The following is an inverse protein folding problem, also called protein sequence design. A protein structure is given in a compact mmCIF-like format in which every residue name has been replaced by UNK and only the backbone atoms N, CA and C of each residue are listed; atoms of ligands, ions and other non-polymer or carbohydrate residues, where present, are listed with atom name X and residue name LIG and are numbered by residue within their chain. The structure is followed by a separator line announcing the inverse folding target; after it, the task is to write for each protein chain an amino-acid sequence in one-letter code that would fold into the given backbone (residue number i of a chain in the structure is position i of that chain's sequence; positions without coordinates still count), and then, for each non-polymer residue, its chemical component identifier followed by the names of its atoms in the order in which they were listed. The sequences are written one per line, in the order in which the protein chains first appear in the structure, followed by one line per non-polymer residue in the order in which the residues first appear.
data_IF_518561747962
#
_entry.id   IF_518561747962
#
_cell.length_a   1.000
_cell.length_b   1.000
_cell.length_c   1.000
_cell.angle_alpha   90.00
_cell.angle_beta   90.00
_cell.angle_gamma   90.00
#
_symmetry.space_group_name_H-M   'P 1'
#
loop_
_entity.id
_entity.type
_entity.pdbx_description
1 polymer ?
#
# COMPACT_ATOMS: atom_id res chain seq x y z
N UNK A 1 -59.75 -22.77 18.81
CA UNK A 1 -60.87 -23.63 18.06
C UNK A 1 -59.90 -23.96 16.44
N UNK A 2 -60.49 -24.64 15.79
CA UNK A 2 -60.38 -24.63 14.29
C UNK A 2 -59.21 -23.84 13.99
N UNK A 3 -58.84 -24.05 12.41
CA UNK A 3 -58.69 -25.55 11.58
C UNK A 3 -57.50 -25.83 10.72
N UNK A 4 -56.20 -26.45 10.71
CA UNK A 4 -56.21 -27.05 9.56
C UNK A 4 -56.55 -26.43 7.84
N UNK A 5 -55.66 -26.49 7.07
CA UNK A 5 -55.15 -27.83 6.12
C UNK A 5 -53.47 -27.46 5.61
N UNK A 6 -52.84 -28.83 5.49
CA UNK A 6 -53.07 -29.58 4.83
C UNK A 6 -52.91 -29.94 3.33
N UNK A 7 -51.87 -29.58 2.78
CA UNK A 7 -52.10 -30.87 1.13
C UNK A 7 -50.78 -31.37 0.93
N UNK A 8 -50.93 -32.25 0.45
CA UNK A 8 -49.56 -33.73 -0.23
C UNK A 8 -50.61 -34.24 -1.48
N UNK A 9 -49.52 -34.29 -2.62
CA UNK A 9 -49.71 -35.53 -3.08
C UNK A 9 -48.58 -35.59 -4.59
N UNK A 10 -48.35 -36.78 -4.71
CA UNK A 10 -47.40 -37.34 -6.05
C UNK A 10 -46.85 -36.44 -6.85
N UNK A 11 -46.07 -37.12 -7.60
CA UNK A 11 -45.02 -37.99 -8.19
C UNK A 11 -44.81 -38.50 -8.83
N UNK A 12 -44.32 -38.83 -10.57
CA UNK A 12 -43.99 -39.65 -11.39
C UNK A 12 -43.13 -38.92 -12.16
N UNK A 13 -42.41 -40.37 -12.95
CA UNK A 13 -41.34 -40.35 -13.77
C UNK A 13 -41.54 -41.10 -14.82
N UNK A 14 -41.32 -40.73 -15.76
CA UNK A 14 -40.66 -42.12 -16.77
C UNK A 14 -39.39 -41.16 -17.80
N UNK A 15 -38.34 -42.09 -18.12
CA UNK A 15 -38.37 -42.96 -19.21
C UNK A 15 -38.87 -42.82 -20.39
N UNK A 16 -37.49 -42.98 -21.21
CA UNK A 16 -36.76 -43.97 -21.92
C UNK A 16 -35.91 -43.65 -23.04
N UNK A 17 -35.02 -44.38 -23.48
CA UNK A 17 -33.95 -45.01 -24.29
C UNK A 17 -33.77 -43.69 -25.24
N UNK A 18 -32.71 -44.16 -26.66
CA UNK A 18 -31.45 -44.99 -26.46
C UNK A 18 -30.91 -44.78 -27.58
N UNK A 19 -29.55 -45.66 -27.65
CA UNK A 19 -28.63 -45.64 -28.67
C UNK A 19 -27.95 -44.28 -29.66
N UNK A 20 -26.76 -45.06 -30.36
CA UNK A 20 -25.73 -45.89 -30.57
C UNK A 20 -24.43 -45.39 -31.63
N UNK A 21 -23.47 -46.09 -31.31
CA UNK A 21 -22.75 -46.46 -32.67
C UNK A 21 -21.79 -45.28 -32.64
N UNK A 22 -20.40 -45.73 -32.93
CA UNK A 22 -18.96 -46.44 -33.04
C UNK A 22 -18.53 -45.79 -34.36
N UNK A 23 -16.74 -45.93 -34.23
CA UNK A 23 -16.24 -45.53 -35.20
C UNK A 23 -15.58 -44.46 -35.52
N UNK A 24 -14.32 -44.47 -35.81
CA UNK A 24 -13.35 -45.44 -35.75
C UNK A 24 -11.68 -44.83 -36.48
N UNK A 25 -10.06 -45.13 -36.37
CA UNK A 25 -8.99 -44.98 -37.30
C UNK A 25 -8.64 -43.99 -37.64
N UNK A 26 -6.97 -44.41 -37.19
CA UNK A 26 -5.89 -44.10 -37.66
C UNK A 26 -5.16 -42.42 -37.37
N UNK A 27 -4.07 -42.78 -36.64
CA UNK A 27 -3.11 -41.91 -36.81
C UNK A 27 -2.25 -42.26 -38.48
N UNK A 28 -1.23 -40.93 -39.25
CA UNK A 28 -0.14 -41.68 -38.84
C UNK A 28 1.20 -40.44 -38.78
N UNK A 29 2.42 -40.84 -38.75
CA UNK A 29 3.55 -40.06 -38.76
C UNK A 29 4.22 -39.83 -40.04
N UNK A 30 5.15 -38.82 -40.29
CA UNK A 30 6.36 -38.77 -40.73
C UNK A 30 7.31 -37.60 -40.11
N UNK A 31 8.48 -37.81 -39.40
CA UNK A 31 9.59 -37.54 -39.97
C UNK A 31 10.39 -37.15 -41.55
N UNK A 32 11.59 -36.55 -41.91
CA UNK A 32 12.89 -36.04 -41.15
C UNK A 32 13.45 -35.12 -41.62
N UNK A 33 14.60 -34.38 -40.91
CA UNK A 33 15.72 -33.96 -41.36
C UNK A 33 16.20 -33.11 -40.54
N UNK A 34 17.79 -32.42 -40.84
CA UNK A 34 18.71 -32.34 -41.40
C UNK A 34 19.07 -30.85 -41.93
N UNK A 35 19.81 -30.05 -41.85
CA UNK A 35 21.20 -30.43 -41.59
C UNK A 35 22.27 -28.66 -41.35
N UNK A 36 23.34 -28.97 -41.24
CA UNK A 36 24.21 -27.95 -40.90
C UNK A 36 24.19 -26.40 -41.19
N UNK A 37 24.97 -25.45 -41.21
CA UNK A 37 26.27 -25.19 -40.93
C UNK A 37 27.11 -24.28 -41.84
N UNK A 38 27.69 -23.45 -42.60
CA UNK A 38 28.66 -22.58 -41.93
C UNK A 38 29.29 -21.44 -42.73
N UNK A 39 30.01 -20.81 -42.13
CA UNK A 39 30.89 -19.92 -42.64
C UNK A 39 30.15 -18.33 -43.52
N UNK A 40 31.24 -17.17 -43.36
CA UNK A 40 32.30 -16.74 -43.81
C UNK A 40 32.54 -15.29 -43.16
N UNK A 41 33.48 -14.26 -43.27
CA UNK A 41 33.65 -13.14 -43.69
C UNK A 41 34.95 -12.98 -44.60
N UNK A 42 35.85 -11.80 -45.22
CA UNK A 42 35.64 -10.66 -44.56
C UNK A 42 35.87 -9.70 -45.98
N UNK A 43 36.55 -8.88 -46.02
CA UNK A 43 36.87 -7.35 -45.93
C UNK A 43 37.34 -5.76 -46.67
N UNK A 44 38.02 -4.92 -46.40
CA UNK A 44 38.23 -3.95 -46.73
C UNK A 44 37.44 -2.89 -47.01
N UNK A 45 37.68 -1.13 -47.36
CA UNK A 45 38.89 -0.68 -47.09
C UNK A 45 39.20 1.72 -47.34
N UNK A 46 39.14 2.09 -46.35
CA UNK A 46 40.01 3.27 -46.40
C UNK A 46 39.29 4.73 -46.92
N UNK A 47 40.20 5.78 -46.99
CA UNK A 47 39.68 6.98 -47.56
C UNK A 47 38.49 7.64 -47.00
N UNK A 48 38.42 9.56 -47.22
CA UNK A 48 39.45 10.37 -46.87
C UNK A 48 38.55 11.91 -47.13
N UNK A 49 39.16 12.67 -46.13
CA UNK A 49 39.62 14.17 -46.35
C UNK A 49 38.63 15.18 -46.87
N UNK A 50 38.58 16.66 -45.66
CA UNK A 50 38.05 17.70 -46.38
C UNK A 50 37.36 18.96 -46.61
N UNK A 51 36.66 19.49 -45.48
CA UNK A 51 36.46 20.93 -45.29
C UNK A 51 35.76 21.82 -46.12
N UNK A 52 34.71 22.97 -46.10
CA UNK A 52 34.64 24.32 -46.65
C UNK A 52 34.03 25.03 -45.93
N UNK A 53 34.11 26.39 -45.88
CA UNK A 53 34.10 27.68 -44.69
C UNK A 53 32.06 27.99 -45.07
N UNK A 54 31.75 28.92 -44.60
CA UNK A 54 31.83 30.49 -43.57
C UNK A 54 31.89 31.02 -42.59
N UNK A 55 30.96 31.99 -41.92
CA UNK A 55 30.92 33.23 -42.35
C UNK A 55 31.21 34.24 -41.40
N UNK A 56 31.25 35.64 -41.15
CA UNK A 56 31.56 36.80 -40.18
C UNK A 56 31.03 38.32 -41.29
N UNK A 57 30.50 39.52 -40.58
CA UNK A 57 31.82 40.67 -40.11
C UNK A 57 30.85 41.02 -38.68
N UNK A 58 31.04 42.18 -38.05
CA UNK A 58 32.45 43.41 -37.77
C UNK A 58 33.65 43.16 -36.25
N UNK A 59 33.90 44.35 -36.02
CA UNK A 59 34.37 45.77 -36.20
C UNK A 59 33.39 47.05 -35.48
N UNK A 60 33.65 47.70 -34.75
CA UNK A 60 34.91 48.96 -34.66
C UNK A 60 35.23 49.29 -33.51
N UNK A 61 35.89 50.23 -33.40
CA UNK A 61 37.25 51.07 -31.95
C UNK A 61 37.04 52.58 -31.49
N UNK A 62 37.94 53.14 -30.53
CA UNK A 62 39.03 52.92 -29.99
C UNK A 62 38.42 53.71 -28.46
N UNK A 63 39.61 54.59 -27.54
CA UNK A 63 40.82 55.24 -27.38
C UNK A 63 41.32 56.19 -26.39
N UNK A 64 42.26 56.32 -26.20
CA UNK A 64 42.81 57.37 -24.81
C UNK A 64 43.39 58.56 -24.66
N UNK A 65 43.84 58.91 -23.80
CA UNK A 65 44.88 59.01 -22.09
C UNK A 65 45.38 60.51 -21.90
N UNK A 66 44.96 61.06 -20.13
CA UNK A 66 45.77 62.38 -19.76
C UNK A 66 45.02 62.72 -18.69
N UNK A 67 45.65 63.91 -18.09
CA UNK A 67 47.02 64.11 -17.23
C UNK A 67 46.99 65.13 -15.80
N UNK A 68 48.24 65.42 -15.49
CA UNK A 68 47.89 66.51 -14.03
C UNK A 68 49.31 67.22 -13.77
N UNK A 69 49.17 68.50 -13.02
CA UNK A 69 50.18 68.85 -12.33
C UNK A 69 49.73 70.29 -11.30
N UNK A 70 50.51 70.70 -9.94
CA UNK A 70 50.31 71.21 -9.39
C UNK A 70 51.35 72.80 -8.94
N UNK A 71 51.18 73.41 -7.69
CA UNK A 71 51.62 75.08 -7.65
C UNK A 71 51.38 75.61 -6.46
N UNK A 72 52.38 75.92 -5.38
CA UNK A 72 52.15 76.52 -4.09
C UNK A 72 52.87 77.75 -3.83
N UNK A 73 52.73 78.92 -2.83
CA UNK A 73 53.48 80.08 -2.71
C UNK A 73 53.23 80.92 -1.19
N UNK A 74 54.34 80.97 -0.45
CA UNK A 74 54.16 82.10 0.63
C UNK A 74 55.63 83.05 0.51
N UNK A 75 56.01 83.81 1.80
CA UNK A 75 55.14 84.43 2.96
C UNK A 75 55.69 85.74 3.28
N UNK A 76 55.04 86.58 4.32
CA UNK A 76 55.48 87.98 4.76
C UNK A 76 55.00 88.08 6.39
N UNK A 77 56.17 88.97 7.10
CA UNK A 77 56.64 88.91 8.38
C UNK A 77 56.54 90.47 8.73
N UNK A 78 55.36 90.95 9.52
CA UNK A 78 54.77 91.59 11.01
C UNK A 78 54.99 92.97 11.10
N UNK A 79 55.10 93.26 12.36
CA UNK A 79 55.10 94.72 13.10
C UNK A 79 55.04 94.75 14.64
N UNK A 80 55.72 95.34 15.28
CA UNK A 80 55.65 94.38 16.55
C UNK A 80 55.49 94.54 17.69
N UNK A 81 54.43 96.24 17.74
CA UNK A 81 53.32 96.45 18.51
C UNK A 81 51.93 95.95 18.10
N UNK A 82 51.90 95.33 17.26
CA UNK A 82 50.68 94.58 17.08
C UNK A 82 50.50 93.98 17.50
N UNK A 83 51.76 92.93 17.63
CA UNK A 83 51.88 91.58 17.86
C UNK A 83 51.67 91.36 19.04
N UNK A 84 52.24 92.11 19.94
CA UNK A 84 52.00 91.64 21.72
C UNK A 84 50.35 91.91 22.04
N UNK A 85 49.54 93.04 21.26
CA UNK A 85 48.38 92.73 21.25
C UNK A 85 47.71 91.43 20.65
N UNK A 86 48.36 91.04 19.63
CA UNK A 86 47.97 89.86 18.70
C UNK A 86 48.09 88.39 19.51
N UNK A 87 49.20 88.68 20.40
CA UNK A 87 49.96 87.53 21.18
C UNK A 87 48.57 87.16 22.58
N UNK A 88 48.30 88.72 23.08
CA UNK A 88 47.20 88.12 24.13
C UNK A 88 45.84 88.01 23.96
N UNK A 89 45.40 88.39 22.58
CA UNK A 89 44.28 88.06 21.90
C UNK A 89 44.08 86.57 21.79
N UNK A 90 44.86 85.93 20.92
CA UNK A 90 45.64 84.92 20.65
C UNK A 90 45.48 83.97 21.76
N UNK A 91 46.00 84.20 22.93
CA UNK A 91 46.35 83.31 24.20
C UNK A 91 45.07 83.07 24.79
N UNK A 92 43.70 84.60 24.37
CA UNK A 92 42.44 84.14 25.18
C UNK A 92 41.44 83.21 24.32
N UNK A 93 42.13 83.52 22.47
CA UNK A 93 41.35 83.04 21.52
C UNK A 93 41.68 81.23 22.01
N UNK A 94 43.05 80.73 22.36
CA UNK A 94 43.26 79.60 22.62
C UNK A 94 42.63 79.32 24.05
N UNK A 95 42.89 79.56 25.02
CA UNK A 95 41.68 79.82 26.34
C UNK A 95 40.58 79.62 25.93
N UNK A 96 39.55 80.48 25.23
CA UNK A 96 38.46 80.01 24.52
C UNK A 96 38.23 78.84 24.00
N UNK A 97 38.99 78.24 23.04
CA UNK A 97 38.90 77.49 22.12
C UNK A 97 39.13 75.96 23.24
N UNK A 98 40.04 76.24 24.35
CA UNK A 98 40.10 75.15 25.14
C UNK A 98 39.00 74.78 26.12
N UNK A 99 38.16 75.64 26.77
CA UNK A 99 36.77 75.80 27.56
C UNK A 99 35.90 75.49 26.46
N UNK A 100 36.32 75.79 25.25
CA UNK A 100 34.90 75.19 24.44
C UNK A 100 35.07 73.48 24.22
N UNK A 101 36.60 73.30 23.77
CA UNK A 101 36.59 71.58 23.79
C UNK A 101 36.32 71.03 24.76
N UNK A 102 36.71 72.04 26.17
CA UNK A 102 36.28 71.21 27.69
C UNK A 102 34.72 70.78 27.51
N UNK A 103 34.03 72.19 27.58
CA UNK A 103 32.21 72.02 27.39
C UNK A 103 32.04 70.90 26.24
N UNK A 104 31.87 70.87 24.79
CA UNK A 104 32.32 70.21 23.81
C UNK A 104 32.40 68.38 24.50
N UNK A 105 33.05 67.89 24.97
CA UNK A 105 33.80 67.03 25.54
C UNK A 105 32.94 66.71 26.66
N UNK A 106 32.46 67.54 27.64
CA UNK A 106 31.31 67.29 28.79
C UNK A 106 29.85 66.80 27.96
N UNK A 107 29.52 67.39 27.19
CA UNK A 107 28.22 67.21 26.58
C UNK A 107 27.75 66.51 25.35
N UNK A 108 29.38 65.88 25.19
CA UNK A 108 29.57 64.44 24.47
C UNK A 108 29.19 63.03 25.09
N UNK A 109 30.26 63.21 26.73
CA UNK A 109 30.09 62.49 27.23
C UNK A 109 28.30 61.92 28.31
N UNK A 110 27.67 63.51 28.41
CA UNK A 110 26.37 63.42 29.00
C UNK A 110 25.72 62.99 27.87
N UNK A 111 25.92 63.18 26.78
CA UNK A 111 25.15 62.47 25.50
C UNK A 111 25.28 61.13 25.41
N UNK A 112 26.28 60.41 25.56
CA UNK A 112 27.07 58.85 25.42
C UNK A 112 26.50 58.35 26.58
N UNK A 113 26.59 58.76 27.75
CA UNK A 113 25.87 58.38 28.98
C UNK A 113 24.39 58.04 29.01
N UNK A 114 23.93 58.95 28.09
CA UNK A 114 22.31 59.03 28.32
C UNK A 114 21.94 57.59 27.48
N UNK A 115 22.72 57.61 26.37
CA UNK A 115 22.63 56.39 25.21
C UNK A 115 22.06 55.66 25.81
N UNK A 116 23.74 54.90 26.65
CA UNK A 116 24.05 53.71 27.80
C UNK A 116 22.88 53.57 28.54
N UNK A 117 22.60 54.63 28.98
CA UNK A 117 21.48 54.40 29.57
C UNK A 117 19.94 53.99 29.09
N UNK A 118 19.60 54.58 28.53
CA UNK A 118 18.32 53.84 27.54
C UNK A 118 18.66 52.55 26.70
N UNK A 119 19.68 52.07 26.36
CA UNK A 119 19.74 51.28 26.25
C UNK A 119 19.98 49.96 27.32
N UNK A 120 21.00 50.16 28.12
CA UNK A 120 20.47 49.25 29.31
C UNK A 120 18.53 49.00 29.49
N UNK A 121 18.30 50.20 29.67
CA UNK A 121 16.66 50.35 29.70
C UNK A 121 15.83 49.41 29.19
N UNK A 122 16.20 49.53 27.72
CA UNK A 122 15.86 48.28 26.83
C UNK A 122 16.04 46.92 27.30
N UNK A 123 17.39 47.08 27.01
CA UNK A 123 17.64 44.94 27.77
C UNK A 123 16.78 44.91 28.47
N UNK A 124 17.26 45.59 29.99
CA UNK A 124 16.25 45.13 30.80
C UNK A 124 14.64 44.70 30.63
N UNK A 125 13.98 45.73 30.39
CA UNK A 125 12.85 45.57 29.38
C UNK A 125 12.81 44.40 28.65
N UNK A 126 13.33 44.03 27.82
CA UNK A 126 13.16 43.02 26.38
C UNK A 126 13.32 41.53 27.60
N UNK A 127 14.59 41.68 28.38
CA UNK A 127 14.67 40.69 29.33
C UNK A 127 13.69 40.32 30.17
N UNK A 128 13.29 40.87 31.14
CA UNK A 128 11.88 40.81 31.96
C UNK A 128 10.45 40.36 31.07
N UNK A 129 10.45 40.67 30.04
CA UNK A 129 9.75 39.47 28.92
C UNK A 129 10.33 38.41 28.47
N UNK A 130 11.25 38.37 28.34
CA UNK A 130 11.77 37.21 27.99
C UNK A 130 11.62 35.88 28.70
N UNK A 131 11.93 36.24 30.45
CA UNK A 131 12.01 35.57 31.53
C UNK A 131 10.16 35.38 31.69
N UNK A 132 9.25 36.43 31.89
CA UNK A 132 7.83 36.36 31.85
C UNK A 132 7.29 34.98 30.41
N UNK A 133 7.95 35.02 29.63
CA UNK A 133 6.98 34.30 28.35
C UNK A 133 7.72 32.70 29.06
N UNK A 134 9.19 32.83 29.31
CA UNK A 134 9.84 31.17 29.72
C UNK A 134 8.92 30.63 30.76
N UNK A 135 8.58 31.46 31.82
CA UNK A 135 8.12 31.01 32.99
C UNK A 135 6.78 30.35 32.85
N UNK A 136 5.85 31.37 31.93
CA UNK A 136 4.36 30.91 31.67
C UNK A 136 4.73 29.43 30.23
N UNK A 137 5.60 29.80 29.62
CA UNK A 137 5.93 28.37 28.65
C UNK A 137 6.09 27.29 29.58
N UNK A 138 6.64 27.41 30.63
CA UNK A 138 7.12 26.48 31.62
C UNK A 138 5.98 25.82 32.71
N UNK A 139 5.42 26.71 32.72
CA UNK A 139 3.97 26.72 33.43
C UNK A 139 3.24 25.67 32.46
N UNK A 140 3.13 26.33 31.48
CA UNK A 140 2.35 25.22 30.18
C UNK A 140 3.10 23.62 30.09
N UNK A 141 3.94 23.40 30.06
CA UNK A 141 4.69 22.70 30.01
C UNK A 141 4.50 21.40 30.90
N UNK A 142 4.96 22.23 32.33
CA UNK A 142 4.49 21.27 33.52
C UNK A 142 2.80 21.35 33.55
N UNK A 143 1.51 21.84 32.86
CA UNK A 143 0.28 21.48 33.14
C UNK A 143 0.15 20.19 32.54
N UNK A 144 1.28 20.20 31.40
CA UNK A 144 0.94 18.85 30.34
C UNK A 144 1.58 17.76 31.56
N UNK A 145 1.04 17.13 32.16
CA UNK A 145 1.27 16.34 33.36
C UNK A 145 1.65 14.82 32.99
N UNK A 146 2.68 13.90 33.42
CA UNK A 146 2.65 12.83 33.19
C UNK A 146 1.37 12.07 33.38
N UNK A 147 0.43 12.16 34.10
CA UNK A 147 -0.85 11.76 34.21
C UNK A 147 -1.63 11.97 33.05
N UNK A 148 -1.93 13.39 32.10
CA UNK A 148 -2.30 13.09 31.19
C UNK A 148 -1.86 12.20 30.10
N UNK A 149 -0.65 12.36 29.98
CA UNK A 149 0.33 11.47 28.89
C UNK A 149 -0.21 10.08 29.26
N UNK A 150 -0.18 9.22 30.36
CA UNK A 150 -0.10 7.81 30.75
C UNK A 150 -2.10 7.84 30.52
N UNK A 151 -2.39 8.16 31.05
CA UNK A 151 -3.80 8.29 30.58
C UNK A 151 -4.27 8.35 28.96
N UNK A 152 -3.79 9.43 28.27
CA UNK A 152 -3.98 9.28 26.99
C UNK A 152 -3.31 7.69 26.18
N UNK A 153 -2.16 7.39 26.75
CA UNK A 153 -1.65 6.27 26.17
C UNK A 153 -2.04 5.06 26.79
N UNK A 154 -3.09 4.93 27.34
CA UNK A 154 -3.61 4.05 28.45
C UNK A 154 -5.03 3.84 27.61
N UNK A 155 -5.75 4.71 27.16
CA UNK A 155 -6.91 4.90 25.98
C UNK A 155 -6.87 4.03 24.80
N UNK A 156 -5.27 5.03 24.10
CA UNK A 156 -4.86 4.38 22.81
C UNK A 156 -4.61 2.77 22.76
N UNK A 157 -3.77 2.60 23.87
CA UNK A 157 -3.51 0.82 24.11
C UNK A 157 -4.68 0.41 24.59
N UNK A 158 -5.83 0.47 25.37
CA UNK A 158 -6.99 -0.21 25.25
C UNK A 158 -8.02 -0.32 23.83
N UNK A 159 -7.66 0.97 22.88
CA UNK A 159 -8.27 0.93 22.09
C UNK A 159 -7.34 -0.08 21.20
N UNK A 160 -6.45 -0.17 20.55
CA UNK A 160 -5.38 -0.60 19.94
C UNK A 160 -6.12 -2.20 20.05
N UNK A 161 -6.20 -2.72 21.65
CA UNK A 161 -6.24 -4.44 22.03
C UNK A 161 -7.84 -4.33 21.72
N UNK A 162 -8.42 -3.38 21.73
CA UNK A 162 -10.16 -3.56 21.08
C UNK A 162 -10.14 -4.03 20.06
N UNK A 163 -9.19 -3.04 19.14
CA UNK A 163 -9.21 -3.56 17.50
C UNK A 163 -8.81 -4.79 17.14
N UNK A 164 -7.44 -5.43 18.26
CA UNK A 164 -7.25 -6.61 18.02
C UNK A 164 -7.77 -7.55 18.39
N UNK A 165 -8.79 -7.22 19.60
CA UNK A 165 -9.76 -8.39 19.86
C UNK A 165 -10.87 -8.84 19.13
N UNK A 166 -11.54 -7.53 18.10
CA UNK A 166 -12.27 -7.60 16.98
C UNK A 166 -11.77 -8.26 15.89
N UNK A 167 -10.41 -8.11 15.49
CA UNK A 167 -9.78 -8.55 14.57
C UNK A 167 -9.19 -9.70 14.96
N UNK A 168 -9.29 -10.28 15.88
CA UNK A 168 -8.92 -12.22 16.48
C UNK A 168 -10.43 -12.84 16.68
N UNK A 169 -11.41 -12.16 16.10
CA UNK A 169 -12.78 -12.42 16.81
C UNK A 169 -13.14 -13.15 15.21
N UNK A 170 -13.11 -12.07 14.59
CA UNK A 170 -13.50 -11.92 12.62
C UNK A 170 -12.67 -13.18 11.90
N UNK A 171 -11.57 -13.32 12.52
CA UNK A 171 -10.65 -14.20 12.01
C UNK A 171 -10.45 -15.70 12.56
N UNK A 172 -10.62 -16.70 11.67
CA UNK A 172 -10.88 -18.30 12.48
C UNK A 172 -9.85 -18.79 12.97
N UNK A 173 -9.76 -18.15 14.21
CA UNK A 173 -8.34 -19.08 15.09
C UNK A 173 -8.39 -20.66 15.24
N UNK A 174 -8.83 -21.42 14.67
CA UNK A 174 -8.82 -23.11 14.48
C UNK A 174 -8.02 -23.37 13.28
N UNK A 175 -7.21 -24.69 13.25
CA UNK A 175 -6.37 -25.13 12.26
C UNK A 175 -7.34 -25.52 10.99
N UNK A 176 -6.64 -25.37 9.84
CA UNK A 176 -7.21 -25.31 8.59
C UNK A 176 -6.79 -26.53 8.11
N UNK A 177 -6.90 -27.38 8.14
CA UNK A 177 -6.61 -28.87 7.33
C UNK A 177 -6.61 -28.88 5.87
N UNK A 178 -6.95 -27.95 4.85
CA UNK A 178 -7.60 -27.75 3.16
C UNK A 178 -6.15 -26.47 3.13
N UNK A 179 -5.41 -26.13 4.06
CA UNK A 179 -4.28 -25.31 3.88
C UNK A 179 -3.40 -25.87 2.78
N UNK A 180 -2.39 -25.41 1.70
CA UNK A 180 -1.67 -26.03 0.89
C UNK A 180 -0.47 -25.91 1.76
N UNK A 181 -0.08 -24.65 2.01
CA UNK A 181 1.23 -25.00 2.68
C UNK A 181 1.36 -26.16 3.57
N UNK A 182 0.50 -26.43 4.40
CA UNK A 182 0.61 -27.83 4.94
C UNK A 182 0.09 -29.39 4.52
N UNK A 183 0.54 -29.48 3.23
CA UNK A 183 0.44 -30.25 1.94
C UNK A 183 -1.29 -31.00 1.59
N UNK A 184 -2.19 -30.37 1.73
CA UNK A 184 -3.48 -30.45 1.45
C UNK A 184 -2.90 -29.73 -0.14
N UNK A 185 -3.78 -30.98 -1.50
CA UNK A 185 -3.93 -30.76 -2.48
C UNK A 185 -5.31 -31.22 -3.32
N UNK A 186 -5.54 -30.91 -4.67
CA UNK A 186 -6.74 -31.06 -5.15
C UNK A 186 -6.55 -32.18 -5.94
N UNK A 187 -7.82 -32.93 -6.06
CA UNK A 187 -7.76 -33.84 -6.92
C UNK A 187 -8.60 -34.09 -7.99
N UNK A 188 -7.85 -33.59 -9.27
CA UNK A 188 -8.31 -32.86 -10.66
C UNK A 188 -9.24 -33.70 -11.23
N UNK A 189 -9.33 -34.91 -11.09
CA UNK A 189 -10.28 -35.92 -11.70
C UNK A 189 -11.11 -35.74 -11.17
N UNK A 190 -11.78 -35.51 -9.96
CA UNK A 190 -12.89 -35.44 -9.21
C UNK A 190 -13.03 -34.06 -8.98
N UNK A 191 -12.80 -32.73 -9.52
CA UNK A 191 -12.96 -31.55 -10.08
C UNK A 191 -13.53 -31.22 -11.05
N UNK A 192 -14.59 -30.21 -10.66
CA UNK A 192 -15.08 -29.28 -12.25
C UNK A 192 -13.96 -28.31 -12.77
N UNK A 193 -14.40 -28.08 -14.03
CA UNK A 193 -13.38 -27.44 -14.92
C UNK A 193 -13.31 -25.98 -14.68
N UNK A 194 -11.52 -25.01 -14.54
CA UNK A 194 -11.90 -24.10 -14.48
C UNK A 194 -12.22 -23.41 -15.93
N UNK A 195 -12.89 -22.12 -14.99
CA UNK A 195 -12.93 -21.13 -16.40
C UNK A 195 -11.66 -21.11 -17.28
N UNK A 196 -11.43 -20.64 -18.01
CA UNK A 196 -10.51 -20.24 -19.10
C UNK A 196 -10.80 -18.97 -19.39
N UNK A 197 -9.93 -17.79 -19.55
CA UNK A 197 -9.59 -16.56 -20.08
C UNK A 197 -9.24 -17.09 -21.90
N UNK A 198 -10.26 -16.82 -22.30
CA UNK A 198 -10.20 -16.87 -23.72
C UNK A 198 -9.21 -15.24 -24.53
N UNK A 199 -9.34 -14.50 -23.59
CA UNK A 199 -8.43 -13.46 -23.99
C UNK A 199 -7.20 -13.10 -24.41
N UNK A 200 -6.52 -13.78 -25.41
CA UNK A 200 -5.33 -13.62 -26.08
C UNK A 200 -4.92 -12.26 -26.04
N UNK A 201 -4.71 -11.63 -25.35
CA UNK A 201 -3.83 -10.36 -25.56
C UNK A 201 -2.63 -9.62 -25.67
N UNK A 202 -2.62 -9.10 -27.17
CA UNK A 202 -1.59 -8.55 -28.21
C UNK A 202 -1.08 -7.48 -27.00
N UNK A 203 0.08 -7.50 -26.46
CA UNK A 203 0.99 -6.80 -26.21
C UNK A 203 1.48 -6.41 -27.62
N UNK A 204 1.54 -4.75 -27.31
CA UNK A 204 2.10 -4.21 -28.48
C UNK A 204 3.73 -4.49 -28.50
N UNK A 205 4.72 -4.87 -28.02
CA UNK A 205 5.73 -5.57 -28.27
C UNK A 205 5.98 -7.34 -28.75
N UNK A 206 4.81 -7.48 -29.21
CA UNK A 206 4.50 -9.17 -29.96
C UNK A 206 4.79 -10.12 -28.30
N UNK A 207 4.60 -10.35 -27.30
CA UNK A 207 4.82 -10.93 -25.63
C UNK A 207 3.25 -11.20 -26.01
N UNK A 208 2.75 -12.83 -26.65
CA UNK A 208 1.45 -13.13 -26.02
C UNK A 208 1.51 -13.14 -24.71
N UNK A 209 0.62 -12.62 -23.89
CA UNK A 209 0.39 -12.82 -22.48
C UNK A 209 -0.49 -14.43 -22.51
N UNK A 210 0.20 -15.68 -21.68
CA UNK A 210 -0.74 -16.43 -21.45
C UNK A 210 -1.83 -16.23 -20.88
N UNK A 211 -3.43 -17.06 -21.45
CA UNK A 211 -4.04 -17.46 -20.92
C UNK A 211 -4.69 -17.23 -19.58
N UNK A 212 -5.41 -16.28 -18.44
CA UNK A 212 -5.53 -16.70 -17.51
C UNK A 212 -6.59 -17.53 -16.89
N UNK A 213 -5.82 -18.49 -16.51
CA UNK A 213 -6.89 -19.72 -15.75
C UNK A 213 -6.92 -19.98 -14.52
N UNK A 214 -7.72 -19.71 -13.65
CA UNK A 214 -7.61 -19.83 -12.64
C UNK A 214 -7.69 -21.41 -11.84
N UNK A 215 -6.48 -21.45 -11.03
CA UNK A 215 -6.49 -22.95 -10.89
C UNK A 215 -7.25 -22.98 -9.41
N UNK A 216 -7.57 -24.65 -9.06
CA UNK A 216 -8.38 -24.76 -8.54
C UNK A 216 -7.65 -25.01 -6.90
N UNK A 217 -6.20 -24.55 -6.89
CA UNK A 217 -5.58 -24.43 -5.49
C UNK A 217 -5.42 -23.35 -5.17
N UNK A 218 -5.82 -21.85 -5.73
CA UNK A 218 -6.20 -21.26 -5.13
C UNK A 218 -6.94 -21.30 -3.77
N UNK A 219 -7.65 -22.06 -4.08
CA UNK A 219 -8.85 -21.83 -2.51
C UNK A 219 -8.32 -22.21 -1.23
N UNK A 220 -7.22 -23.55 -1.77
CA UNK A 220 -6.48 -23.49 -0.34
C UNK A 220 -5.09 -22.87 0.26
N UNK A 221 -5.59 -21.78 -0.39
CA UNK A 221 -4.04 -20.84 0.15
C UNK A 221 -4.59 -19.15 1.32
N UNK A 222 -3.82 -18.76 1.71
CA UNK A 222 -4.43 -17.64 2.47
C UNK A 222 -4.53 -16.32 1.43
N UNK A 223 -4.27 -16.42 0.09
CA UNK A 223 -4.59 -15.28 -0.76
C UNK A 223 -5.97 -15.17 -0.94
N UNK A 224 -6.52 -13.93 -0.39
CA UNK A 224 -7.99 -13.28 -0.76
C UNK A 224 -7.87 -12.07 -0.97
N UNK A 225 -7.94 -11.85 -2.67
CA UNK A 225 -8.02 -10.41 -3.17
C UNK A 225 -8.34 -11.08 -5.30
N UNK A 226 -8.98 -9.64 -5.69
CA UNK A 226 -9.43 -10.18 -6.48
C UNK A 226 -8.30 -10.52 -7.66
N UNK A 227 -9.32 -11.78 -8.05
CA UNK A 227 -8.11 -12.72 -9.51
C UNK A 227 -7.77 -13.75 -8.36
N UNK A 228 -7.27 -13.58 -7.19
CA UNK A 228 -7.26 -15.00 -6.42
C UNK A 228 -8.24 -15.95 -5.86
N UNK A 229 -9.11 -16.77 -6.93
CA UNK A 229 -10.03 -17.41 -6.34
C UNK A 229 -10.00 -18.74 -7.70
N UNK A 230 -10.72 -19.67 -7.55
CA UNK A 230 -11.27 -20.32 -8.40
C UNK A 230 -12.27 -19.99 -8.95
N UNK A 231 -12.33 -19.78 -10.45
CA UNK A 231 -13.65 -19.94 -11.06
C UNK A 231 -13.63 -20.58 -11.82
N UNK A 232 -15.57 -21.76 -12.01
CA UNK A 232 -16.11 -22.27 -12.81
C UNK A 232 -17.23 -21.89 -13.47
N UNK A 233 -17.68 -22.18 -14.64
CA UNK A 233 -18.51 -21.90 -15.89
C UNK A 233 -19.85 -22.31 -15.06
N UNK A 234 -20.71 -21.29 -15.20
CA UNK A 234 -22.35 -21.68 -14.54
C UNK A 234 -21.98 -21.06 -13.05
N UNK A 235 -23.39 -21.67 -12.74
CA UNK A 235 -23.57 -21.45 -11.21
C UNK A 235 -23.82 -22.88 -10.36
N UNK A 236 -22.90 -23.78 -10.60
CA UNK A 236 -22.81 -25.29 -9.96
C UNK A 236 -21.48 -25.52 -10.53
N UNK A 237 -20.42 -26.30 -9.24
CA UNK A 237 -19.09 -27.06 -9.77
C UNK A 237 -18.87 -27.91 -8.46
N UNK A 238 -18.05 -28.89 -8.91
CA UNK A 238 -17.42 -29.90 -7.72
C UNK A 238 -16.13 -29.50 -7.59
N UNK A 239 -15.13 -29.65 -6.14
CA UNK A 239 -13.74 -29.76 -5.73
C UNK A 239 -13.68 -30.88 -5.00
N UNK A 240 -13.00 -32.01 -5.21
CA UNK A 240 -12.71 -32.57 -4.17
C UNK A 240 -10.58 -32.26 -3.41
N UNK A 241 -10.76 -32.21 -2.59
CA UNK A 241 -9.76 -31.60 -1.38
C UNK A 241 -9.45 -33.04 -0.66
N UNK A 242 -7.92 -33.48 -1.02
CA UNK A 242 -6.95 -34.14 -0.04
C UNK A 242 -6.67 -33.18 1.06
N UNK A 243 -6.86 -33.57 2.45
CA UNK A 243 -6.50 -32.44 3.48
C UNK A 243 -5.04 -32.94 3.74
N UNK A 244 -4.50 -32.36 4.82
CA UNK A 244 -2.81 -32.80 5.05
C UNK A 244 -2.91 -33.51 6.05
N UNK A 245 -3.92 -34.33 6.75
CA UNK A 245 -4.19 -35.41 7.45
C UNK A 245 -5.91 -35.97 7.55
N UNK A 246 -5.82 -37.30 7.79
CA UNK A 246 -7.09 -37.75 8.34
C UNK A 246 -7.53 -37.57 9.70
N UNK A 247 -9.21 -36.67 9.53
CA UNK A 247 -9.20 -36.01 10.77
C UNK A 247 -10.67 -36.70 10.91
N UNK A 248 -11.35 -35.94 12.28
CA UNK A 248 -12.76 -35.86 12.10
C UNK A 248 -12.99 -34.27 11.55
N UNK A 249 -13.84 -33.82 11.01
CA UNK A 249 -14.15 -32.74 10.19
C UNK A 249 -15.61 -32.20 11.19
N UNK A 250 -15.04 -31.23 12.03
CA UNK A 250 -16.23 -30.47 12.73
C UNK A 250 -17.16 -29.64 12.32
N UNK A 251 -15.94 -28.37 11.46
CA UNK A 251 -16.34 -27.08 11.13
C UNK A 251 -15.77 -27.02 9.19
N UNK A 252 -16.72 -26.09 8.73
CA UNK A 252 -15.73 -25.46 7.23
C UNK A 252 -15.63 -23.99 7.33
N UNK A 253 -15.35 -23.49 6.30
CA UNK A 253 -14.93 -21.71 6.47
C UNK A 253 -14.85 -21.92 4.99
N UNK A 254 -15.87 -20.69 4.90
CA UNK A 254 -15.86 -20.30 3.05
C UNK A 254 -15.70 -18.75 3.50
N UNK A 255 -14.95 -18.17 2.35
CA UNK A 255 -14.89 -16.87 2.00
C UNK A 255 -14.59 -16.40 0.97
N UNK A 256 -15.29 -15.17 0.96
CA UNK A 256 -15.40 -14.59 -0.57
C UNK A 256 -14.85 -12.85 -0.19
N UNK A 257 -14.35 -11.95 -1.42
CA UNK A 257 -14.03 -10.82 -1.54
C UNK A 257 -15.20 -10.14 -0.78
N UNK A 258 -14.77 -8.66 -0.20
CA UNK A 258 -15.94 -7.64 -0.36
C UNK A 258 -16.47 -6.93 -1.91
N UNK A 259 -17.76 -6.66 -1.51
CA UNK A 259 -18.33 -5.68 -2.59
C UNK A 259 -17.69 -4.64 -3.12
N UNK A 260 -16.53 -3.81 -2.11
CA UNK A 260 -15.92 -2.71 -2.30
C UNK A 260 -14.53 -3.37 -3.25
N UNK A 261 -14.33 -3.93 -3.21
CA UNK A 261 -12.74 -4.78 -4.30
C UNK A 261 -13.02 -5.70 -5.05
N UNK A 262 -14.93 -6.35 -5.59
CA UNK A 262 -14.81 -7.13 -6.42
C UNK A 262 -15.13 -6.04 -7.61
N UNK A 263 -14.35 -6.90 -8.82
CA UNK A 263 -13.97 -5.94 -10.09
C UNK A 263 -15.93 -5.68 -10.23
N UNK A 264 -16.79 -6.62 -10.29
CA UNK A 264 -17.96 -6.33 -10.43
C UNK A 264 -18.65 -5.51 -9.65
N UNK A 265 -18.65 -4.65 -9.08
CA UNK A 265 -18.86 -3.97 -7.78
C UNK A 265 -19.83 -4.78 -6.74
N UNK A 266 -20.39 -5.98 -7.18
CA UNK A 266 -21.87 -6.71 -6.67
C UNK A 266 -20.71 -8.66 -6.18
N UNK A 267 -22.05 -8.83 -5.47
CA UNK A 267 -21.70 -10.13 -5.19
C UNK A 267 -22.25 -11.60 -5.83
N UNK A 268 -22.78 -11.11 -7.58
CA UNK A 268 -23.38 -12.27 -8.21
C UNK A 268 -22.71 -13.50 -8.33
N UNK A 269 -21.43 -13.60 -8.41
CA UNK A 269 -20.19 -14.79 -8.85
C UNK A 269 -19.83 -15.19 -7.20
N UNK A 270 -20.31 -14.76 -5.99
CA UNK A 270 -20.26 -15.34 -5.04
C UNK A 270 -21.26 -17.37 -4.52
N UNK A 271 -19.84 -18.11 -4.62
CA UNK A 271 -21.25 -19.64 -4.46
C UNK A 271 -22.49 -19.08 -2.87
N UNK A 272 -23.75 -19.21 -3.52
CA UNK A 272 -24.68 -19.23 -2.50
C UNK A 272 -24.76 -20.90 -1.82
N UNK A 273 -25.80 -21.72 -2.14
CA UNK A 273 -26.26 -22.98 -1.63
C UNK A 273 -24.71 -23.96 -1.96
N UNK A 274 -24.53 -24.20 -1.00
CA UNK A 274 -23.47 -25.87 -1.37
C UNK A 274 -23.33 -26.66 0.00
N UNK A 275 -23.06 -27.81 -0.43
CA UNK A 275 -22.63 -29.22 0.09
C UNK A 275 -21.60 -29.50 0.51
N UNK A 276 -21.26 -30.32 1.58
CA UNK A 276 -20.06 -30.30 1.85
C UNK A 276 -20.04 -32.35 2.01
N UNK A 277 -19.24 -33.15 1.44
CA UNK A 277 -18.88 -34.53 1.76
C UNK A 277 -17.43 -35.46 2.50
N UNK A 278 -17.67 -36.23 2.91
CA UNK A 278 -16.73 -36.52 3.62
C UNK A 278 -16.01 -38.46 2.72
N UNK A 279 -15.16 -38.64 2.37
CA UNK A 279 -14.40 -39.55 1.73
C UNK A 279 -13.11 -39.90 2.39
N UNK A 280 -13.47 -41.35 3.09
CA UNK A 280 -12.12 -42.60 3.71
C UNK A 280 -11.20 -42.19 2.97
N UNK A 281 -10.78 -42.81 1.62
CA UNK A 281 -10.15 -42.95 0.45
C UNK A 281 -10.69 -42.19 -0.52
N UNK A 282 -9.77 -42.25 -1.47
CA UNK A 282 -9.69 -41.16 -2.84
C UNK A 282 -10.48 -42.08 -3.78
N UNK A 283 -10.59 -43.14 -4.16
CA UNK A 283 -11.76 -43.79 -5.09
C UNK A 283 -12.28 -44.53 -4.47
N UNK A 284 -13.47 -44.06 -3.30
CA UNK A 284 -14.96 -44.79 -2.94
C UNK A 284 -15.54 -43.73 -3.93
N UNK A 285 -16.51 -43.90 -4.07
CA UNK A 285 -17.51 -43.89 -4.79
C UNK A 285 -18.17 -42.74 -4.71
N UNK A 286 -19.44 -42.99 -3.19
CA UNK A 286 -20.50 -42.43 -2.42
C UNK A 286 -19.62 -42.11 -1.36
N UNK A 287 -19.48 -40.71 -1.01
CA UNK A 287 -19.42 -40.35 -0.05
C UNK A 287 -20.30 -39.58 1.13
N UNK A 288 -19.85 -39.78 2.28
CA UNK A 288 -20.86 -39.52 3.37
C UNK A 288 -21.05 -38.05 3.09
N UNK A 289 -22.61 -37.33 3.56
CA UNK A 289 -23.17 -36.15 3.65
C UNK A 289 -22.56 -35.97 5.24
N UNK A 290 -21.83 -34.43 4.97
CA UNK A 290 -21.77 -33.88 5.85
C UNK A 290 -22.15 -32.51 6.05
N UNK A 291 -23.14 -32.11 5.20
CA UNK A 291 -23.78 -30.92 5.34
C UNK A 291 -23.96 -30.12 4.15
N UNK A 292 -25.20 -29.41 4.25
CA UNK A 292 -25.83 -28.13 3.51
C UNK A 292 -25.88 -27.09 4.04
N UNK A 293 -25.79 -25.90 2.83
CA UNK A 293 -25.50 -24.68 3.93
C UNK A 293 -25.55 -23.45 2.50
N UNK A 294 -26.01 -22.28 3.14
CA UNK A 294 -26.14 -21.25 2.39
C UNK A 294 -25.10 -19.86 2.84
N UNK A 295 -24.60 -19.61 1.92
CA UNK A 295 -23.45 -18.48 2.24
C UNK A 295 -24.06 -17.46 1.92
N UNK A 296 -23.98 -16.34 2.69
CA UNK A 296 -24.79 -14.88 2.62
C UNK A 296 -23.51 -13.72 2.89
N UNK A 297 -23.35 -13.38 1.14
CA UNK A 297 -22.06 -11.67 1.49
C UNK A 297 -22.53 -10.81 2.10
N UNK A 298 -23.83 -10.91 2.57
CA UNK A 298 -24.33 -9.52 3.20
C UNK A 298 -24.23 -9.43 4.52
N UNK A 299 -24.23 -10.50 5.20
CA UNK A 299 -23.87 -10.95 6.63
C UNK A 299 -22.26 -10.56 7.42
N UNK A 300 -21.60 -11.42 6.19
CA UNK A 300 -20.09 -11.43 6.77
C UNK A 300 -19.07 -12.12 5.26
N UNK A 301 -18.38 -11.73 5.21
CA UNK A 301 -16.98 -12.27 4.98
C UNK A 301 -16.72 -13.56 4.48
N UNK A 302 -16.36 -13.65 5.61
CA UNK A 302 -15.95 -15.26 6.65
C UNK A 302 -17.00 -15.34 7.21
N UNK A 303 -17.49 -17.32 6.70
CA UNK A 303 -18.40 -17.72 7.18
C UNK A 303 -18.17 -19.34 7.79
N UNK A 304 -18.39 -19.57 8.77
CA UNK A 304 -18.23 -20.52 9.66
C UNK A 304 -19.17 -21.39 9.69
N UNK A 305 -19.28 -22.71 9.55
CA UNK A 305 -20.65 -24.10 9.28
C UNK A 305 -20.21 -25.16 9.85
N UNK A 306 -21.17 -25.28 10.84
CA UNK A 306 -20.99 -26.48 11.74
C UNK A 306 -21.44 -27.96 10.70
N UNK A 307 -20.31 -28.86 10.65
CA UNK A 307 -20.72 -30.20 9.86
C UNK A 307 -21.44 -31.20 10.99
N UNK A 308 -22.88 -32.03 10.70
CA UNK A 308 -23.10 -32.91 10.60
C UNK A 308 -22.24 -34.24 10.65
N UNK A 309 -21.25 -34.42 11.68
CA UNK A 309 -20.92 -35.91 11.55
C UNK A 309 -20.57 -36.66 13.02
N UNK A 310 -20.62 -37.63 13.22
CA UNK A 310 -20.38 -38.60 13.95
C UNK A 310 -18.86 -38.65 14.58
N UNK A 311 -18.40 -38.23 15.58
CA UNK A 311 -17.69 -38.51 16.70
C UNK A 311 -16.20 -39.68 16.51
N UNK A 312 -16.65 -39.94 15.72
CA UNK A 312 -16.12 -41.51 15.20
C UNK A 312 -15.57 -41.59 13.91
N UNK A 313 -15.96 -41.15 13.15
CA UNK A 313 -16.26 -40.97 11.41
C UNK A 313 -14.77 -40.01 10.83
N UNK A 314 -14.01 -40.72 10.59
CA UNK A 314 -12.71 -39.80 10.30
C UNK A 314 -12.35 -39.40 8.40
N UNK A 315 -12.03 -38.89 7.67
CA UNK A 315 -12.24 -38.25 6.21
C UNK A 315 -10.48 -37.25 6.42
N UNK A 316 -9.97 -38.26 5.44
CA UNK A 316 -8.64 -37.72 3.95
C UNK A 316 -9.29 -36.66 3.31
N UNK A 317 -10.25 -36.93 2.46
CA UNK A 317 -10.75 -36.24 1.57
C UNK A 317 -12.18 -36.05 1.49
N UNK A 318 -12.32 -34.00 1.64
CA UNK A 318 -13.52 -33.40 1.37
C UNK A 318 -13.75 -33.23 0.37
N UNK A 319 -15.37 -33.31 -0.07
CA UNK A 319 -15.98 -32.60 -1.18
C UNK A 319 -16.67 -31.22 -1.53
N UNK A 320 -16.54 -30.44 -1.88
CA UNK A 320 -17.15 -29.05 -1.82
C UNK A 320 -18.30 -28.87 -3.01
N UNK A 321 -19.30 -29.27 -2.81
CA UNK A 321 -20.12 -28.72 -4.02
C UNK A 321 -21.00 -27.73 -3.75
N UNK A 322 -20.58 -26.84 -4.94
CA UNK A 322 -21.22 -25.44 -5.00
C UNK A 322 -22.78 -26.02 -6.02
N UNK A 323 -23.85 -25.18 -5.61
CA UNK A 323 -25.10 -26.14 -5.86
C UNK A 323 -26.31 -24.44 -6.40
N UNK A 324 -25.98 -23.34 -6.46
CA UNK A 324 -25.98 -22.45 -6.66
C UNK A 324 -24.82 -20.97 -6.53
N UNK A 325 -25.08 -20.15 -7.29
CA UNK A 325 -24.73 -18.85 -6.52
C UNK A 325 -26.03 -17.42 -6.48
N UNK A 326 -24.78 -16.29 -6.25
CA UNK A 326 -25.79 -15.10 -6.07
C UNK A 326 -26.48 -14.29 -7.13
N UNK A 327 -26.40 -15.06 -9.16
CA UNK A 327 -27.15 -14.30 -10.01
C UNK A 327 -26.10 -14.17 -10.80
N UNK A 328 -25.18 -14.73 -11.17
CA UNK A 328 -24.29 -14.83 -12.19
C UNK A 328 -24.32 -16.24 -13.19
N UNK A 329 -24.85 -15.93 -14.43
CA UNK A 329 -25.35 -16.26 -15.11
C UNK A 329 -24.03 -17.44 -15.92
N UNK A 330 -23.20 -16.57 -15.77
CA UNK A 330 -21.63 -17.08 -16.63
C UNK A 330 -20.65 -17.96 -15.89
N UNK A 331 -20.75 -17.49 -14.64
CA UNK A 331 -20.00 -17.87 -13.56
C UNK A 331 -19.67 -17.90 -11.95
N UNK A 332 -19.06 -18.81 -11.60
CA UNK A 332 -18.93 -18.52 -9.51
C UNK A 332 -17.30 -18.72 -9.89
N UNK A 333 -17.35 -18.17 -8.42
CA UNK A 333 -16.25 -17.59 -7.99
C UNK A 333 -15.75 -18.47 -6.74
N UNK A 334 -14.89 -19.04 -6.11
CA UNK A 334 -14.30 -19.58 -4.43
C UNK A 334 -13.16 -19.10 -4.28
N UNK A 335 -13.25 -17.63 -3.55
CA UNK A 335 -11.79 -17.34 -3.17
C UNK A 335 -10.80 -18.29 -1.80
N UNK A 336 -11.12 -18.70 -0.87
CA UNK A 336 -11.33 -19.59 -0.12
C UNK A 336 -12.15 -20.59 0.88
N UNK A 337 -11.41 -21.75 1.20
CA UNK A 337 -12.35 -22.94 1.54
C UNK A 337 -11.33 -23.68 2.65
N UNK A 338 -11.86 -23.77 4.04
CA UNK A 338 -11.22 -24.45 5.16
C UNK A 338 -11.46 -25.19 5.54
N UNK A 339 -11.30 -26.36 6.35
CA UNK A 339 -11.78 -27.45 7.19
C UNK A 339 -10.99 -27.96 8.32
N UNK A 340 -11.97 -27.55 9.66
CA UNK A 340 -11.20 -27.76 10.80
C UNK A 340 -12.05 -29.39 11.37
N UNK A 341 -10.56 -29.53 12.30
CA UNK A 341 -11.38 -30.50 13.65
C UNK A 341 -12.14 -29.77 14.52
N UNK A 342 -11.81 -28.99 14.98
CA UNK A 342 -12.76 -28.04 16.29
C UNK A 342 -13.66 -27.14 15.25
N UNK A 343 -15.10 -26.77 16.26
CA UNK A 343 -15.73 -25.23 15.84
C UNK A 343 -14.80 -24.01 16.19
N UNK A 344 -14.94 -23.16 14.84
CA UNK A 344 -14.22 -21.90 15.14
C UNK A 344 -14.96 -20.82 16.47
N UNK A 345 -14.34 -20.33 16.71
CA UNK A 345 -14.89 -19.42 17.82
C UNK A 345 -16.44 -18.87 17.64
N UNK A 346 -16.42 -17.90 16.17
CA UNK A 346 -17.66 -17.57 15.73
C UNK A 346 -19.15 -18.39 15.61
N UNK A 347 -19.01 -20.33 16.30
CA UNK A 347 -19.83 -21.23 16.47
C UNK A 347 -19.66 -21.84 17.83
N UNK A 348 -19.29 -21.03 18.86
CA UNK A 348 -19.27 -21.89 20.19
C UNK A 348 -20.17 -20.99 20.85
N UNK A 349 -21.00 -19.86 20.65
CA UNK A 349 -22.03 -19.21 21.36
C UNK A 349 -23.54 -19.38 21.23
#
# INVERSE_FOLDING_TARGET
LRRSERNRINLKSPSSESKERSKATMSPKPTSGKEKLETAQPPITLQGTRRIKHSNPYVTKDIRKGESMEIEVASTSRNNNFDCLYEFVFLFAVFAFVLLLIYIRSQLISCILLEQKMRQQNTDMTLKEIRRMKDRFQEILNDVSEQKRTQMTKMMVQEIKNELKKWEEDNVQVKDYALYSLGATIIKDKTSQSLKSDNLHWSFLGILSWPYTSCPEEILKPDVYPGKCWTFPGSQGQVLIKLSAKIIPVAVTLQHISKTISPSKNYSSAPRDFSVFGYEHEFQETGKILGQFTYNPWEALIQSFKLMNDDTSRFQFIQLRILSNWGNEKYTSVYRFQVHQELPVQLRS
#
